data_IF_241319475306
#
_entry.id   IF_241319475306
#
_cell.length_a   1.000
_cell.length_b   1.000
_cell.length_c   1.000
_cell.angle_alpha   90.00
_cell.angle_beta   90.00
_cell.angle_gamma   90.00
#
_symmetry.space_group_name_H-M   'P 1'
#
loop_
_entity.id
_entity.type
_entity.pdbx_description
1 polymer ?
#
# COMPACT_ATOMS: atom_id res chain seq x y z
N UNK A 1 16.99 -15.39 -2.93
CA UNK A 1 16.25 -16.47 -1.66
C UNK A 1 14.95 -16.36 -1.80
N UNK A 2 14.78 -17.64 -1.71
CA UNK A 2 12.46 -17.76 -1.27
C UNK A 2 12.09 -17.35 -0.33
N UNK A 3 11.36 -16.86 0.36
CA UNK A 3 10.35 -16.34 1.32
C UNK A 3 9.60 -17.76 1.29
N UNK A 4 9.24 -17.99 2.23
CA UNK A 4 8.50 -19.40 3.22
C UNK A 4 9.17 -20.30 2.95
N UNK A 5 8.71 -21.10 3.90
CA UNK A 5 7.06 -21.92 3.54
C UNK A 5 6.43 -21.14 3.87
N UNK A 6 5.30 -20.49 3.95
CA UNK A 6 4.20 -19.54 4.20
C UNK A 6 2.55 -20.50 4.12
N UNK A 7 2.40 -20.26 5.47
CA UNK A 7 1.04 -21.43 5.09
C UNK A 7 0.23 -20.20 6.73
N UNK A 8 -0.28 -19.21 5.54
CA UNK A 8 -1.30 -18.08 6.37
C UNK A 8 -2.91 -17.55 5.21
N UNK A 9 -3.82 -17.09 6.30
CA UNK A 9 -5.03 -16.90 5.91
C UNK A 9 -4.81 -15.74 6.24
N UNK A 10 -5.20 -14.58 5.44
CA UNK A 10 -5.95 -12.98 5.72
C UNK A 10 -7.08 -13.04 5.68
N UNK A 11 -7.97 -12.09 6.84
CA UNK A 11 -8.75 -12.26 7.02
C UNK A 11 -9.45 -10.31 6.28
N UNK A 12 -10.71 -10.40 5.54
CA UNK A 12 -11.13 -9.25 4.74
C UNK A 12 -10.57 -7.86 6.24
N UNK A 13 -10.14 -6.92 5.41
CA UNK A 13 -9.83 -5.62 6.11
C UNK A 13 -9.18 -6.01 7.23
N UNK A 14 -7.67 -7.23 7.34
CA UNK A 14 -6.69 -7.02 7.95
C UNK A 14 -5.58 -6.47 7.63
N UNK A 15 -4.92 -5.49 8.34
CA UNK A 15 -3.56 -4.70 7.87
C UNK A 15 -2.45 -5.44 8.61
N UNK A 16 -1.45 -5.90 7.34
CA UNK A 16 -0.47 -6.85 7.53
C UNK A 16 0.50 -6.03 7.56
N UNK A 17 1.43 -6.16 8.44
CA UNK A 17 3.02 -6.11 8.18
C UNK A 17 3.46 -7.28 7.91
N UNK A 18 4.66 -7.00 6.78
CA UNK A 18 5.62 -8.04 6.43
C UNK A 18 6.84 -7.22 6.82
N UNK A 19 7.74 -8.16 7.53
CA UNK A 19 9.17 -7.51 8.13
C UNK A 19 10.17 -8.69 7.52
N UNK A 20 11.46 -8.73 7.78
CA UNK A 20 12.43 -9.32 6.92
C UNK A 20 13.84 -8.61 6.74
N UNK A 21 14.59 -8.83 6.79
CA UNK A 21 16.33 -8.26 6.28
C UNK A 21 16.24 -8.54 4.41
N UNK A 22 17.12 -7.60 4.54
CA UNK A 22 17.35 -6.86 2.96
C UNK A 22 17.34 -8.55 1.61
N UNK A 23 16.60 -8.46 1.20
CA UNK A 23 16.77 -9.82 0.36
C UNK A 23 15.69 -11.01 0.85
N UNK A 24 15.23 -10.79 1.65
CA UNK A 24 14.26 -12.02 2.41
C UNK A 24 12.95 -12.44 1.84
N UNK A 25 12.88 -11.39 0.91
CA UNK A 25 11.56 -11.84 -0.67
C UNK A 25 10.19 -11.11 -0.34
N UNK A 26 10.75 -10.06 0.70
CA UNK A 26 9.04 -9.34 0.85
C UNK A 26 8.65 -9.03 -0.49
N UNK A 27 9.23 -7.94 -1.44
CA UNK A 27 8.98 -7.23 -2.59
C UNK A 27 7.96 -8.59 -3.79
N UNK A 28 9.09 -9.65 -3.80
CA UNK A 28 9.03 -10.98 -4.50
C UNK A 28 7.66 -11.46 -3.72
N UNK A 29 7.47 -12.01 -2.75
CA UNK A 29 6.15 -12.17 -1.86
C UNK A 29 4.82 -11.79 -2.46
N UNK A 30 5.02 -10.08 -2.31
CA UNK A 30 4.40 -9.34 -2.71
C UNK A 30 3.86 -9.41 -4.41
N UNK A 31 4.96 -9.47 -5.29
CA UNK A 31 4.98 -10.11 -6.72
C UNK A 31 3.92 -10.59 -6.86
N UNK A 32 4.67 -12.31 -6.14
CA UNK A 32 3.13 -13.03 -6.64
C UNK A 32 2.34 -13.13 -5.85
N UNK A 33 2.05 -12.43 -4.95
CA UNK A 33 -0.08 -12.14 -4.64
C UNK A 33 -0.39 -11.07 -5.65
N UNK A 34 0.17 -10.42 -6.03
CA UNK A 34 -0.43 -9.77 -7.11
C UNK A 34 -0.35 -10.21 -8.45
N UNK A 35 0.16 -11.43 -8.40
CA UNK A 35 0.17 -12.24 -9.44
C UNK A 35 1.15 -11.80 -10.86
N UNK A 36 2.26 -10.75 -10.76
CA UNK A 36 2.88 -10.29 -11.38
C UNK A 36 4.32 -11.63 -11.97
N UNK A 37 4.39 -12.60 -10.80
CA UNK A 37 5.28 -13.82 -10.94
C UNK A 37 4.96 -14.61 -10.31
N UNK A 38 4.84 -16.04 -10.97
CA UNK A 38 4.48 -16.96 -10.34
C UNK A 38 5.13 -17.61 -8.84
N UNK A 39 4.22 -18.03 -7.78
CA UNK A 39 4.78 -19.18 -7.47
C UNK A 39 5.68 -19.96 -7.27
N UNK A 40 7.39 -20.32 -6.62
CA UNK A 40 7.77 -20.71 -6.51
C UNK A 40 7.50 -22.56 -6.19
N UNK A 41 6.55 -22.56 -5.46
CA UNK A 41 5.90 -23.91 -4.64
C UNK A 41 4.50 -23.86 -4.11
N UNK A 42 3.85 -24.72 -3.88
CA UNK A 42 2.70 -23.71 -3.00
C UNK A 42 1.24 -23.80 -3.59
N UNK A 43 0.25 -23.76 -3.72
CA UNK A 43 -1.20 -22.50 -3.72
C UNK A 43 -1.10 -21.43 -2.89
N UNK A 44 -1.52 -20.48 -3.88
CA UNK A 44 -2.34 -19.19 -2.95
C UNK A 44 -3.57 -18.68 -3.69
N UNK A 45 -4.57 -18.27 -3.38
CA UNK A 45 -5.84 -17.88 -3.30
C UNK A 45 -5.71 -16.40 -3.45
N UNK A 46 -6.52 -15.48 -3.96
CA UNK A 46 -7.10 -13.72 -3.61
C UNK A 46 -8.28 -14.17 -4.34
N UNK A 47 -8.92 -13.77 -3.43
CA UNK A 47 -10.66 -13.01 -3.47
C UNK A 47 -11.34 -11.57 -3.82
N UNK A 48 -10.99 -11.68 -5.17
CA UNK A 48 -11.16 -10.18 -6.07
C UNK A 48 -9.98 -9.49 -7.06
N UNK A 49 -9.80 -8.18 -6.61
CA UNK A 49 -8.40 -7.36 -7.29
C UNK A 49 -7.55 -7.56 -6.64
N UNK A 50 -6.44 -7.56 -6.76
CA UNK A 50 -4.86 -6.73 -5.67
C UNK A 50 -4.83 -5.66 -6.56
N UNK A 51 -4.04 -4.48 -5.68
CA UNK A 51 -3.24 -3.53 -6.55
C UNK A 51 -2.19 -3.56 -5.70
N UNK A 52 -0.90 -3.03 -6.42
CA UNK A 52 0.37 -3.17 -5.83
C UNK A 52 0.82 -1.73 -5.91
N UNK A 53 1.30 -1.13 -5.03
CA UNK A 53 2.37 0.18 -5.12
C UNK A 53 3.79 -0.46 -5.00
N UNK A 54 4.91 -0.44 -5.64
CA UNK A 54 6.13 -0.39 -5.71
C UNK A 54 6.80 0.77 -4.96
N UNK A 55 8.07 0.22 -4.23
CA UNK A 55 9.07 1.39 -3.56
C UNK A 55 9.16 2.38 -4.36
N UNK A 56 9.64 2.35 -5.42
CA UNK A 56 10.22 3.66 -6.69
C UNK A 56 9.05 3.37 -7.77
N UNK A 57 8.08 4.35 -7.65
CA UNK A 57 7.86 4.86 -8.88
C UNK A 57 8.30 6.18 -9.35
N UNK A 58 8.81 6.19 -10.77
CA UNK A 58 9.05 7.61 -11.62
C UNK A 58 8.02 8.46 -11.50
N UNK A 59 8.50 9.66 -11.25
CA UNK A 59 7.81 11.18 -11.35
C UNK A 59 7.54 11.52 -13.22
N UNK A 60 6.32 11.87 -13.35
CA UNK A 60 5.79 11.98 -14.67
C UNK A 60 5.58 13.07 -14.61
N UNK A 61 5.55 13.93 -15.81
CA UNK A 61 5.81 15.42 -16.00
C UNK A 61 4.30 15.96 -16.67
N UNK A 62 3.92 16.75 -16.38
CA UNK A 62 2.74 17.52 -17.08
C UNK A 62 1.18 16.99 -16.16
N UNK A 63 0.90 16.11 -15.03
CA UNK A 63 0.10 16.21 -14.80
C UNK A 63 -0.11 16.72 -13.14
N UNK A 64 -0.91 17.39 -12.78
CA UNK A 64 -0.83 17.68 -11.47
C UNK A 64 -1.23 16.13 -10.12
N UNK A 65 -0.97 16.87 -9.14
CA UNK A 65 -1.18 15.70 -7.94
C UNK A 65 -2.47 14.95 -8.52
N UNK A 66 -3.21 16.12 -8.06
CA UNK A 66 -5.19 15.40 -8.82
C UNK A 66 -5.24 14.68 -9.61
N UNK A 67 -4.60 15.10 -10.70
CA UNK A 67 -5.13 14.37 -12.17
C UNK A 67 -4.13 13.02 -12.27
N UNK A 68 -2.68 13.18 -11.53
CA UNK A 68 -2.46 12.26 -11.52
C UNK A 68 -2.51 10.77 -10.53
N UNK A 69 -3.57 11.73 -9.10
CA UNK A 69 -4.35 10.47 -8.23
C UNK A 69 -5.67 10.12 -9.35
N UNK A 70 -6.47 10.66 -10.30
CA UNK A 70 -7.24 10.17 -11.06
C UNK A 70 -7.31 9.41 -12.55
N UNK A 71 -5.79 8.76 -12.62
CA UNK A 71 -5.40 8.60 -14.02
C UNK A 71 -5.65 7.30 -13.39
N UNK A 72 -5.40 6.71 -12.01
CA UNK A 72 -5.73 5.54 -11.33
C UNK A 72 -7.26 4.81 -11.67
N UNK A 73 -8.09 5.66 -11.37
CA UNK A 73 -9.13 5.04 -12.03
C UNK A 73 -10.01 5.02 -13.31
N UNK A 74 -10.52 3.57 -13.29
CA UNK A 74 -10.90 3.07 -14.66
C UNK A 74 -11.99 4.49 -15.31
N UNK A 75 -12.02 4.96 -16.11
CA UNK A 75 -13.70 5.81 -16.93
C UNK A 75 -13.89 4.82 -17.70
N UNK A 76 -15.23 4.63 -17.60
CA UNK A 76 -15.73 4.04 -18.14
C UNK A 76 -17.25 3.04 -17.10
N UNK A 77 -16.82 2.59 -15.89
CA UNK A 77 -17.60 2.25 -14.46
C UNK A 77 -18.29 2.89 -14.25
N UNK A 78 -17.11 4.21 -13.54
CA UNK A 78 -18.20 5.04 -12.71
C UNK A 78 -18.03 6.65 -13.12
N UNK A 79 -19.17 7.24 -12.26
CA UNK A 79 -19.92 8.49 -13.29
C UNK A 79 -18.98 9.38 -13.17
N UNK A 80 -18.42 10.74 -13.68
CA UNK A 80 -17.58 11.64 -13.21
C UNK A 80 -17.93 12.41 -12.22
N UNK A 81 -19.20 12.83 -10.91
CA UNK A 81 -19.43 12.75 -9.93
C UNK A 81 -18.54 11.64 -8.82
N UNK A 82 -18.77 10.64 -8.96
CA UNK A 82 -17.77 8.85 -7.88
C UNK A 82 -16.31 9.55 -8.58
N UNK A 83 -15.60 9.56 -9.98
CA UNK A 83 -14.22 9.77 -9.85
C UNK A 83 -13.97 11.06 -8.81
N UNK A 84 -14.71 12.17 -9.07
CA UNK A 84 -14.15 13.49 -8.25
C UNK A 84 -14.23 13.16 -7.02
N UNK A 85 -15.22 12.43 -6.15
CA UNK A 85 -15.66 12.19 -5.28
C UNK A 85 -14.42 11.30 -4.48
N UNK A 86 -14.10 10.07 -5.34
CA UNK A 86 -12.97 9.22 -4.77
C UNK A 86 -11.70 9.95 -4.24
N UNK A 87 -11.35 11.39 -5.73
CA UNK A 87 -10.10 12.04 -5.49
C UNK A 87 -10.08 12.90 -4.03
N UNK A 88 -10.98 13.40 -4.18
CA UNK A 88 -11.13 14.32 -3.07
C UNK A 88 -11.02 13.54 -1.82
N UNK A 89 -12.17 12.42 -1.57
CA UNK A 89 -11.66 11.54 -0.26
C UNK A 89 -9.84 11.07 0.05
N UNK A 90 -9.64 10.52 -1.51
CA UNK A 90 -7.51 10.57 -1.01
C UNK A 90 -6.82 11.54 -1.31
N UNK A 91 -6.79 12.95 -1.51
CA UNK A 91 -6.28 14.00 -1.57
C UNK A 91 -6.54 14.15 0.16
N UNK A 92 -7.86 13.90 0.91
CA UNK A 92 -8.07 14.73 2.32
C UNK A 92 -7.43 13.24 3.09
N UNK A 93 -7.66 12.49 2.93
CA UNK A 93 -6.87 11.00 3.76
C UNK A 93 -5.47 11.08 3.80
N UNK A 94 -4.82 11.64 2.38
CA UNK A 94 -3.53 11.57 2.50
C UNK A 94 -2.71 13.00 2.56
N UNK A 95 -3.46 14.09 2.91
CA UNK A 95 -3.59 15.19 3.24
C UNK A 95 -2.15 15.82 2.19
N UNK A 96 -2.86 16.23 1.09
CA UNK A 96 -2.41 16.12 0.00
C UNK A 96 -2.83 17.56 -0.48
N UNK A 97 -3.80 18.33 0.38
CA UNK A 97 -4.88 19.66 -0.07
C UNK A 97 -4.06 20.79 -0.51
N UNK A 98 -2.89 20.59 -0.11
CA UNK A 98 -1.51 22.17 -0.60
C UNK A 98 -1.22 21.61 -1.61
N UNK A 99 -1.23 20.53 -2.13
CA UNK A 99 -0.07 20.58 -3.71
C UNK A 99 -1.07 19.79 -4.43
N UNK A 100 -2.17 20.22 -4.58
CA UNK A 100 -2.88 19.16 -5.50
C UNK A 100 -2.96 19.55 -6.61
N UNK A 101 -3.23 21.23 -6.89
CA UNK A 101 -2.93 21.91 -8.00
C UNK A 101 -1.02 21.70 -8.47
N UNK A 102 -0.34 21.40 -7.70
CA UNK A 102 1.18 21.57 -7.94
C UNK A 102 1.19 20.16 -9.42
N UNK A 103 2.36 20.19 -10.40
CA UNK A 103 2.80 19.45 -10.93
C UNK A 103 3.41 18.53 -10.09
N UNK A 104 3.43 17.07 -10.36
CA UNK A 104 3.38 16.14 -9.64
C UNK A 104 5.05 15.78 -9.59
N UNK A 105 5.80 16.45 -10.60
CA UNK A 105 7.13 15.95 -10.96
C UNK A 105 8.03 17.16 -9.78
N UNK A 106 7.16 18.20 -9.36
CA UNK A 106 7.93 19.20 -8.29
C UNK A 106 7.90 18.81 -7.15
N UNK A 107 7.07 17.96 -6.35
CA UNK A 107 6.23 17.71 -5.05
C UNK A 107 7.55 16.62 -4.65
N UNK A 108 7.82 16.99 -3.44
CA UNK A 108 8.69 16.32 -2.33
C UNK A 108 8.38 14.99 -2.86
N UNK A 109 9.51 13.72 -2.64
CA UNK A 109 9.80 12.00 -2.73
C UNK A 109 8.73 11.56 -1.28
N UNK A 110 8.54 12.35 -0.44
CA UNK A 110 7.69 12.01 0.81
C UNK A 110 6.11 12.35 0.24
N UNK A 111 5.51 13.47 -0.41
CA UNK A 111 4.33 14.02 -1.14
C UNK A 111 4.38 13.13 -2.26
N UNK A 112 5.18 12.41 -3.29
CA UNK A 112 5.01 11.75 -4.45
C UNK A 112 4.34 10.64 -3.83
N UNK A 113 5.60 9.92 -2.82
CA UNK A 113 4.98 8.96 -1.98
C UNK A 113 3.46 8.41 -1.61
N UNK A 114 2.96 9.39 -0.99
CA UNK A 114 1.58 9.88 -0.29
C UNK A 114 0.82 9.58 -1.57
N UNK A 115 1.08 10.35 -2.87
CA UNK A 115 0.10 10.88 -4.05
C UNK A 115 0.44 8.78 -4.70
N UNK A 116 0.78 8.58 -4.40
CA UNK A 116 1.16 7.03 -5.36
C UNK A 116 0.50 6.04 -4.21
N UNK A 117 0.33 6.29 -2.74
CA UNK A 117 -0.94 5.59 -1.84
C UNK A 117 -2.11 6.07 -2.30
N UNK A 118 -2.32 7.41 -2.63
CA UNK A 118 -3.97 7.83 -3.10
C UNK A 118 -4.30 7.30 -3.94
N UNK A 119 -3.27 6.73 -5.42
CA UNK A 119 -3.82 6.27 -6.23
C UNK A 119 -4.05 4.41 -6.07
N UNK A 120 -3.40 4.08 -5.16
CA UNK A 120 -4.24 2.56 -4.86
C UNK A 120 -5.28 2.55 -4.03
N UNK A 121 -5.66 4.10 -3.20
CA UNK A 121 -6.72 4.11 -2.25
C UNK A 121 -7.95 4.04 -3.17
N UNK A 122 -7.99 4.79 -4.38
CA UNK A 122 -8.97 4.72 -5.13
C UNK A 122 -9.42 4.50 -6.89
N UNK A 123 -8.76 3.06 -6.13
CA UNK A 123 -8.99 1.89 -6.57
C UNK A 123 -9.89 0.36 -6.26
N UNK A 124 -11.09 0.66 -6.82
CA UNK A 124 -11.82 -0.73 -6.26
C UNK A 124 -10.75 -1.74 -6.06
N UNK A 125 -10.21 -2.30 -4.74
CA UNK A 125 -9.60 -3.53 -4.93
C UNK A 125 -9.87 -4.28 -3.20
N UNK A 126 -9.26 -5.66 -3.32
CA UNK A 126 -9.81 -6.10 -2.32
C UNK A 126 -8.43 -6.81 -1.43
N UNK A 127 -7.39 -6.41 -1.95
CA UNK A 127 -6.23 -6.49 -1.33
C UNK A 127 -4.97 -5.43 -1.92
N UNK A 128 -4.91 -4.58 -1.09
CA UNK A 128 -3.77 -3.69 -1.02
C UNK A 128 -2.51 -4.05 -1.10
N UNK A 129 -1.43 -4.23 -1.82
CA UNK A 129 -0.01 -4.28 -1.47
C UNK A 129 1.25 -2.93 -1.56
N UNK A 130 1.46 -2.84 -0.20
CA UNK A 130 2.98 -1.63 -0.54
C UNK A 130 4.01 -2.14 0.29
N UNK A 131 4.97 -1.89 -1.01
CA UNK A 131 6.15 -2.23 -1.02
C UNK A 131 7.03 -0.71 -0.38
N UNK A 132 7.20 -0.81 1.12
CA UNK A 132 7.83 0.43 2.04
C UNK A 132 7.51 1.67 1.50
N UNK A 133 5.55 1.47 1.95
CA UNK A 133 5.37 2.84 1.80
C UNK A 133 5.91 4.52 2.99
N UNK A 134 6.26 3.64 3.43
CA UNK A 134 6.66 4.92 4.55
C UNK A 134 8.49 5.39 4.04
N UNK A 135 9.37 4.76 2.86
CA UNK A 135 10.89 4.91 2.88
C UNK A 135 11.23 6.49 3.04
N UNK A 136 10.24 7.00 2.15
CA UNK A 136 11.19 8.57 2.60
C UNK A 136 10.14 9.78 3.18
N UNK A 137 9.69 8.98 4.32
CA UNK A 137 8.76 10.44 4.59
C UNK A 137 9.34 10.03 5.91
N UNK A 138 9.56 11.34 6.91
CA UNK A 138 9.32 12.12 8.37
C UNK A 138 8.97 10.78 9.45
N UNK A 139 9.35 10.98 10.53
CA UNK A 139 8.72 10.41 11.47
C UNK A 139 7.05 10.72 11.27
N UNK A 140 6.29 11.79 11.37
CA UNK A 140 5.02 12.18 11.75
C UNK A 140 4.56 11.85 10.54
N UNK A 141 5.17 12.00 9.41
CA UNK A 141 4.17 11.35 8.14
C UNK A 141 4.59 9.82 7.82
N UNK A 142 5.01 9.03 8.54
CA UNK A 142 4.99 7.60 8.77
C UNK A 142 4.34 7.11 9.46
N UNK A 143 3.81 7.94 10.95
CA UNK A 143 3.23 7.46 11.84
C UNK A 143 1.59 7.65 10.47
N UNK A 144 1.40 9.30 10.05
CA UNK A 144 0.08 9.40 9.66
C UNK A 144 -0.41 8.21 8.74
N UNK A 145 0.42 7.91 7.62
CA UNK A 145 0.39 6.92 6.59
C UNK A 145 -0.05 5.63 7.48
N UNK A 146 0.71 5.26 8.16
CA UNK A 146 0.62 3.82 8.70
C UNK A 146 -0.95 3.57 9.40
N UNK A 147 -1.11 4.85 9.98
CA UNK A 147 -2.57 4.92 10.97
C UNK A 147 -3.80 4.89 9.59
N UNK A 148 -3.11 5.81 8.44
CA UNK A 148 -4.80 5.41 7.41
C UNK A 148 -4.96 4.41 7.08
N UNK A 149 -3.23 3.67 6.18
CA UNK A 149 -3.95 1.97 5.90
C UNK A 149 -4.24 1.31 6.77
N UNK A 150 -4.21 1.46 8.33
CA UNK A 150 -5.28 0.51 9.28
C UNK A 150 -6.50 1.08 9.24
N UNK A 151 -6.44 2.45 9.20
CA UNK A 151 -8.08 2.88 8.45
C UNK A 151 -8.67 2.55 7.89
N UNK A 152 -8.08 2.34 6.45
CA UNK A 152 -8.49 1.75 5.06
C UNK A 152 -9.20 0.88 5.47
N UNK A 153 -8.14 -0.31 5.71
CA UNK A 153 -8.43 -1.87 6.08
C UNK A 153 -9.38 -2.17 6.30
N UNK A 154 -9.99 -1.46 8.00
CA UNK A 154 -11.05 -1.45 8.82
C UNK A 154 -12.43 -0.87 8.20
N UNK A 155 -11.93 0.28 7.31
CA UNK A 155 -13.55 0.31 7.13
C UNK A 155 -14.08 0.80 5.88
N UNK A 156 -12.54 -0.36 5.00
CA UNK A 156 -13.72 -0.73 3.51
C UNK A 156 -13.66 -2.38 3.68
N UNK A 157 -12.83 -3.00 4.35
CA UNK A 157 -12.87 -3.92 3.91
C UNK A 157 -11.05 -5.15 3.14
N UNK A 158 -10.91 -3.65 2.80
CA UNK A 158 -9.92 -4.16 1.78
C UNK A 158 -8.57 -4.81 2.82
N UNK A 159 -7.73 -5.82 2.65
CA UNK A 159 -6.97 -6.77 3.26
C UNK A 159 -5.43 -5.31 2.92
N UNK A 160 -4.85 -4.96 3.88
CA UNK A 160 -3.62 -4.00 3.64
C UNK A 160 -2.62 -5.13 3.65
N UNK A 161 -1.48 -5.53 2.59
CA UNK A 161 -0.61 -6.15 3.24
C UNK A 161 1.24 -4.83 2.68
N UNK A 162 1.51 -4.67 3.83
CA UNK A 162 2.91 -3.80 3.55
C UNK A 162 4.13 -4.18 3.89
N UNK A 163 5.11 -3.42 3.39
CA UNK A 163 6.70 -4.02 3.86
C UNK A 163 7.41 -2.68 4.80
N UNK A 164 7.81 -2.94 5.70
CA UNK A 164 8.69 -1.54 6.27
C UNK A 164 9.91 -1.94 6.68
N UNK A 165 10.82 -1.85 7.15
CA UNK A 165 12.34 -1.73 7.92
C UNK A 165 12.36 -1.38 9.10
N UNK A 166 10.96 -0.46 9.39
CA UNK A 166 10.55 0.34 10.76
C UNK A 166 9.84 -0.55 11.32
N UNK A 167 10.21 -1.61 11.75
CA UNK A 167 9.22 -2.58 12.60
C UNK A 167 8.56 -2.30 13.77
N UNK A 168 9.08 -1.15 15.06
CA UNK A 168 8.31 -0.90 16.08
C UNK A 168 7.54 0.44 15.39
N UNK A 169 6.99 1.09 14.60
CA UNK A 169 6.44 1.82 13.84
C UNK A 169 4.78 0.74 13.25
N UNK A 170 5.55 -0.23 12.35
CA UNK A 170 4.88 -1.05 11.81
C UNK A 170 3.91 -1.84 12.01
N UNK A 171 4.25 -2.50 13.40
CA UNK A 171 3.73 -3.28 14.12
C UNK A 171 2.71 -2.77 15.26
N UNK A 172 2.76 -1.45 15.77
CA UNK A 172 1.62 -1.01 16.28
C UNK A 172 0.59 -0.47 15.33
N UNK A 173 0.61 -0.51 13.96
CA UNK A 173 -0.10 0.06 12.77
C UNK A 173 -0.75 -1.46 12.29
N UNK A 174 -0.51 -1.96 12.80
CA UNK A 174 -0.62 -3.45 12.24
C UNK A 174 -1.35 -4.64 12.69
N UNK A 175 -2.52 -5.45 12.29
CA UNK A 175 -3.13 -6.35 13.37
C UNK A 175 -2.29 -8.17 13.77
N UNK A 176 -1.20 -7.83 12.19
CA UNK A 176 -0.51 -8.90 12.54
C UNK A 176 0.67 -8.62 11.48
N UNK A 177 1.95 -9.44 11.79
CA UNK A 177 3.12 -9.47 11.62
C UNK A 177 4.10 -10.70 10.45
N UNK A 178 4.59 -10.77 9.52
CA UNK A 178 5.22 -11.69 9.24
C UNK A 178 6.32 -11.22 8.92
N UNK A 179 7.15 -11.91 9.54
CA UNK A 179 8.90 -11.91 9.62
C UNK A 179 9.20 -13.21 8.26
N UNK A 180 9.21 -13.10 7.65
CA UNK A 180 9.96 -13.61 6.58
C UNK A 180 11.43 -14.03 6.66
N UNK A 181 12.43 -13.66 7.91
CA UNK A 181 13.63 -13.63 8.49
C UNK A 181 13.71 -15.04 9.26
N UNK A 182 12.71 -15.05 9.74
CA UNK A 182 12.49 -16.15 10.80
C UNK A 182 11.47 -17.28 10.82
N UNK A 183 10.87 -17.33 9.84
CA UNK A 183 9.34 -18.02 10.03
C UNK A 183 8.56 -17.60 11.04
N UNK A 184 8.60 -17.22 12.01
CA UNK A 184 7.94 -17.00 13.29
C UNK A 184 6.79 -15.53 12.99
N UNK A 185 5.76 -16.02 13.19
CA UNK A 185 4.55 -15.05 14.07
C UNK A 185 5.15 -13.84 15.01
N UNK A 186 4.95 -13.21 15.04
CA UNK A 186 5.14 -11.84 15.91
C UNK A 186 3.70 -11.67 16.21
N UNK A 187 3.30 -12.01 17.44
CA UNK A 187 2.39 -11.47 17.98
C UNK A 187 1.70 -9.60 18.04
N UNK A 188 0.83 -8.88 17.56
CA UNK A 188 0.61 -7.70 17.45
C UNK A 188 0.86 -7.31 19.52
N UNK A 189 2.26 -5.76 19.47
CA UNK A 189 2.04 -5.08 20.55
C UNK A 189 0.69 -4.80 20.86
N UNK A 190 0.25 -5.67 22.48
CA UNK A 190 -0.70 -4.86 23.09
C UNK A 190 -0.34 -3.77 23.46
#
# INVERSE_FOLDING_TARGET
MAAGPLDRSFADGECVMLCGSNGSGKTTLMKTIAGLIPPMGGSFSVSGKTVMVPTRISKVKGFTVREFIQTSIRTGIAGASDVREAVDRAVDLLRLGHIQNCDISHVSDGEFQKACIATAFTRDCSVMLLDEPTAFLDVANRIMVLSTLKEIASATGTTVLFSTHDIHDGAIYSDSVIDLGGGSLIPPVA
#
